data_IF_949138777167
#
_entry.id   IF_949138777167
#
_cell.length_a   1.000
_cell.length_b   1.000
_cell.length_c   1.000
_cell.angle_alpha   90.00
_cell.angle_beta   90.00
_cell.angle_gamma   90.00
#
_symmetry.space_group_name_H-M   'P 1'
#
loop_
_entity.id
_entity.type
_entity.pdbx_description
1 polymer ?
#
# COMPACT_ATOMS: atom_id res chain seq x y z
N UNK A 1 -6.93 6.00 -18.71
CA UNK A 1 -5.57 6.65 -18.29
C UNK A 1 -5.37 7.52 -16.81
N UNK A 2 -5.82 6.40 -16.09
CA UNK A 2 -5.94 7.23 -14.65
C UNK A 2 -4.62 6.66 -13.47
N UNK A 3 -4.05 5.75 -14.22
CA UNK A 3 -3.13 4.27 -13.61
C UNK A 3 -1.96 5.12 -12.61
N UNK A 4 -1.50 6.00 -12.92
CA UNK A 4 -0.21 6.67 -12.69
C UNK A 4 -0.50 7.92 -11.32
N UNK A 5 -1.50 8.53 -11.38
CA UNK A 5 -1.89 9.32 -10.46
C UNK A 5 -1.63 8.61 -9.25
N UNK A 6 -2.16 7.43 -9.09
CA UNK A 6 -2.71 6.48 -7.52
C UNK A 6 -1.20 6.19 -7.35
N UNK A 7 -0.04 5.77 -8.30
CA UNK A 7 1.32 5.25 -8.09
C UNK A 7 2.00 6.56 -7.09
N UNK A 8 1.55 7.93 -7.03
CA UNK A 8 2.01 8.69 -6.98
C UNK A 8 1.63 8.87 -5.60
N UNK A 9 0.41 8.99 -4.89
CA UNK A 9 -0.17 8.55 -3.61
C UNK A 9 0.78 7.64 -2.39
N UNK A 10 0.83 6.29 -3.42
CA UNK A 10 1.51 5.01 -2.65
C UNK A 10 2.64 5.37 -2.59
N UNK A 11 3.79 6.27 -3.01
CA UNK A 11 4.85 6.60 -3.04
C UNK A 11 4.78 7.90 -1.71
N UNK A 12 4.11 8.94 -1.78
CA UNK A 12 3.64 10.54 -1.37
C UNK A 12 3.48 10.05 0.21
N UNK A 13 2.71 8.96 0.69
CA UNK A 13 2.59 8.78 1.62
C UNK A 13 3.50 8.88 2.63
N UNK A 14 4.63 7.98 2.37
CA UNK A 14 5.83 7.76 3.23
C UNK A 14 6.49 8.76 3.39
N UNK A 15 6.61 9.50 2.59
CA UNK A 15 7.52 11.03 2.50
C UNK A 15 6.83 11.23 3.51
N UNK A 16 5.21 11.68 3.28
CA UNK A 16 4.58 12.51 4.55
C UNK A 16 4.54 11.83 5.89
N UNK A 17 4.49 10.76 5.83
CA UNK A 17 4.60 9.95 7.03
C UNK A 17 6.51 10.22 7.82
N UNK A 18 7.16 10.25 6.91
CA UNK A 18 8.77 10.03 7.65
C UNK A 18 8.90 12.07 8.01
N UNK A 19 8.43 12.91 7.53
CA UNK A 19 7.76 13.90 7.57
C UNK A 19 7.35 14.69 8.78
N UNK A 20 6.28 13.96 9.01
CA UNK A 20 5.74 14.12 10.05
C UNK A 20 6.34 13.19 11.67
N UNK A 21 7.15 11.68 11.03
CA UNK A 21 7.68 11.26 12.41
C UNK A 21 8.79 12.54 12.90
N UNK A 22 9.50 13.28 11.95
CA UNK A 22 10.62 14.32 12.41
C UNK A 22 10.11 15.87 13.03
N UNK A 23 9.19 16.34 12.09
CA UNK A 23 8.79 17.73 12.42
C UNK A 23 7.69 17.49 13.35
N UNK A 24 6.47 16.67 13.73
CA UNK A 24 5.68 16.63 14.18
C UNK A 24 4.50 17.74 13.64
N UNK A 25 4.60 18.39 12.48
CA UNK A 25 3.13 19.18 11.82
C UNK A 25 2.53 18.27 11.53
N UNK A 26 1.08 18.89 11.77
CA UNK A 26 -0.13 17.92 11.41
C UNK A 26 -0.13 18.13 10.23
N UNK A 27 0.05 19.24 9.38
CA UNK A 27 -0.36 19.29 8.21
C UNK A 27 0.64 17.84 7.24
N UNK A 28 1.66 17.78 7.40
CA UNK A 28 1.95 16.21 7.22
C UNK A 28 1.25 14.84 7.23
N UNK A 29 0.82 14.72 8.68
CA UNK A 29 -0.36 13.78 8.73
C UNK A 29 -1.48 13.46 8.02
N UNK A 30 -1.97 15.16 8.18
CA UNK A 30 -3.09 15.31 6.97
C UNK A 30 -3.14 14.86 5.61
N UNK A 31 -1.88 15.40 5.09
CA UNK A 31 -0.82 14.92 3.76
C UNK A 31 -1.55 13.39 3.44
N UNK A 32 -0.57 12.64 4.62
CA UNK A 32 -0.60 10.96 4.60
C UNK A 32 -2.19 10.30 4.43
N UNK A 33 -2.90 10.71 5.19
CA UNK A 33 -3.86 10.70 5.66
C UNK A 33 -4.80 11.07 3.80
N UNK A 34 -4.52 11.74 3.35
CA UNK A 34 -5.63 12.04 1.92
C UNK A 34 -4.79 11.17 1.51
N UNK A 35 -3.27 10.66 0.99
CA UNK A 35 -2.76 9.99 0.50
C UNK A 35 -3.60 8.39 0.23
N UNK A 36 -3.78 8.13 1.42
CA UNK A 36 -4.31 6.88 1.74
C UNK A 36 -5.90 7.21 1.23
N UNK A 37 -6.66 7.71 1.70
CA UNK A 37 -8.30 7.94 1.33
C UNK A 37 -7.70 7.81 -0.23
N UNK A 38 -7.07 7.86 -1.45
CA UNK A 38 -6.94 8.14 -2.59
C UNK A 38 -6.93 6.93 -2.84
N UNK A 39 -5.74 5.86 -2.35
CA UNK A 39 -5.26 4.87 -2.61
C UNK A 39 -6.67 3.86 -2.15
N UNK A 40 -7.56 3.95 -1.24
CA UNK A 40 -8.49 3.49 -0.68
C UNK A 40 -9.40 3.33 -1.83
N UNK A 41 -9.97 4.70 -2.16
CA UNK A 41 -11.09 4.53 -3.54
C UNK A 41 -10.57 4.68 -4.91
N UNK A 42 -9.09 4.41 -5.42
CA UNK A 42 -8.78 4.33 -6.74
C UNK A 42 -7.99 3.20 -6.42
N UNK A 43 -7.28 2.60 -5.40
CA UNK A 43 -6.07 1.75 -5.40
C UNK A 43 -6.39 0.17 -5.64
N UNK A 44 -7.60 -0.42 -6.16
CA UNK A 44 -8.19 -1.82 -6.51
C UNK A 44 -7.33 -1.45 -8.25
N UNK A 45 -6.68 -2.50 -8.49
CA UNK A 45 -5.98 -1.75 -9.73
C UNK A 45 -5.76 -3.55 -10.63
N UNK A 46 -6.05 -3.32 -11.62
CA UNK A 46 -6.18 -4.12 -12.63
C UNK A 46 -4.46 -4.13 -13.25
N UNK A 47 -3.42 -3.51 -12.35
CA UNK A 47 -2.04 -3.91 -12.79
C UNK A 47 -1.20 -5.18 -12.41
N UNK A 48 -2.02 -6.06 -11.52
CA UNK A 48 -1.23 -6.60 -10.70
C UNK A 48 -0.97 -6.87 -9.10
N UNK A 49 -0.53 -7.71 -9.04
CA UNK A 49 -0.26 -8.28 -7.62
C UNK A 49 0.74 -7.60 -6.85
N UNK A 50 1.75 -7.11 -7.23
CA UNK A 50 3.54 -6.71 -6.65
C UNK A 50 2.57 -5.55 -5.65
N UNK A 51 4.06 -4.72 -5.90
CA UNK A 51 3.98 -3.42 -4.52
C UNK A 51 4.49 -2.12 -5.35
N UNK A 52 5.15 -2.29 -6.40
CA UNK A 52 5.47 -0.99 -7.32
C UNK A 52 4.31 -0.50 -7.59
N UNK A 53 3.30 -0.96 -8.42
CA UNK A 53 1.96 -0.03 -8.67
C UNK A 53 0.99 -1.30 -8.73
N UNK A 54 0.79 -2.49 -8.02
CA UNK A 54 -0.04 -3.09 -7.94
C UNK A 54 -1.26 -3.08 -6.54
N UNK A 55 -1.74 -4.56 -6.44
CA UNK A 55 -2.40 -4.12 -5.11
C UNK A 55 -2.01 -4.34 -4.04
N UNK A 56 -1.04 -5.28 -3.44
CA UNK A 56 -0.39 -5.16 -2.73
C UNK A 56 1.00 -3.78 -1.84
N UNK A 57 1.09 -2.96 -2.89
CA UNK A 57 1.36 -1.57 -2.74
C UNK A 57 0.30 -1.00 -2.45
N UNK A 58 -0.82 -1.11 -2.88
CA UNK A 58 -1.98 -0.11 -2.43
C UNK A 58 -2.20 -0.34 -0.55
N UNK A 59 -2.28 -1.73 -0.50
CA UNK A 59 -2.19 -2.25 0.90
C UNK A 59 -1.33 -1.75 1.89
N UNK A 60 0.17 -1.76 1.27
CA UNK A 60 1.08 -1.57 2.49
C UNK A 60 0.66 0.15 2.60
N UNK A 61 0.21 1.11 1.58
CA UNK A 61 -0.25 2.46 2.00
C UNK A 61 -1.15 2.87 3.22
N UNK A 62 -1.75 1.88 3.51
CA UNK A 62 -2.77 1.85 4.36
C UNK A 62 -1.84 1.29 5.63
N UNK A 63 -1.39 0.23 5.81
CA UNK A 63 -0.27 -0.30 6.62
C UNK A 63 0.57 1.00 7.44
N UNK A 64 1.65 1.78 6.26
CA UNK A 64 2.36 2.24 6.98
C UNK A 64 1.63 3.70 7.70
N UNK A 65 0.34 3.92 7.52
CA UNK A 65 -0.54 4.94 7.98
C UNK A 65 -1.48 4.35 8.86
N UNK A 66 -1.53 3.45 9.19
CA UNK A 66 -2.26 2.41 10.65
C UNK A 66 -0.84 2.39 11.48
N UNK A 67 0.21 2.03 11.18
CA UNK A 67 1.34 2.47 11.87
C UNK A 67 2.19 3.65 12.75
N UNK A 68 1.36 4.42 11.65
CA UNK A 68 1.79 6.09 12.20
C UNK A 68 0.69 6.67 12.81
N UNK A 69 -0.65 6.04 12.79
CA UNK A 69 -1.81 6.21 13.95
C UNK A 69 -2.53 5.71 14.77
N UNK A 70 -2.17 4.34 14.48
CA UNK A 70 -3.01 3.66 15.57
C UNK A 70 -4.62 3.33 15.15
N UNK A 71 -4.79 3.96 14.32
CA UNK A 71 -6.33 4.29 13.68
C UNK A 71 -6.74 2.43 12.81
N UNK A 72 -7.31 1.68 13.83
CA UNK A 72 -7.88 0.35 13.30
C UNK A 72 -8.39 0.41 11.74
N UNK A 73 -9.12 1.39 11.12
CA UNK A 73 -9.71 1.50 9.72
C UNK A 73 -8.87 1.44 8.76
N UNK A 74 -7.60 1.84 9.20
CA UNK A 74 -6.47 1.55 7.73
C UNK A 74 -5.68 0.20 8.17
N UNK A 75 -5.73 -0.48 8.77
CA UNK A 75 -5.71 -2.35 8.97
C UNK A 75 -7.36 -2.55 8.37
N UNK A 76 -8.18 -2.35 8.63
CA UNK A 76 -9.50 -2.46 7.78
C UNK A 76 -9.41 -2.40 6.60
N UNK A 77 -8.91 -1.53 5.86
CA UNK A 77 -8.68 -1.27 4.38
C UNK A 77 -7.30 -1.76 3.87
N UNK A 78 -6.01 -2.47 4.65
CA UNK A 78 -5.07 -3.35 4.04
C UNK A 78 -5.85 -4.44 3.96
N UNK A 79 -6.21 -4.97 4.75
CA UNK A 79 -6.80 -6.37 4.88
C UNK A 79 -7.62 -6.43 3.55
N UNK A 80 -9.09 -5.74 3.73
CA UNK A 80 -9.34 -5.39 2.41
C UNK A 80 -8.49 -5.42 0.77
N UNK A 81 -8.07 -4.95 0.91
CA UNK A 81 -6.23 -5.12 -0.25
C UNK A 81 -5.89 -6.60 0.00
N UNK A 82 -5.64 -6.90 0.79
CA UNK A 82 -5.38 -8.77 0.93
C UNK A 82 -6.54 -9.67 0.53
N UNK A 83 -8.12 -9.61 1.07
CA UNK A 83 -8.41 -10.29 0.31
C UNK A 83 -8.85 -10.49 -1.28
N UNK A 84 -8.98 -8.61 -1.49
CA UNK A 84 -9.46 -8.55 -2.74
C UNK A 84 -8.29 -9.41 -4.00
N UNK A 85 -7.29 -9.15 -3.25
CA UNK A 85 -5.88 -10.64 -4.38
C UNK A 85 -6.62 -11.55 -3.97
N UNK A 86 -7.33 -12.30 -3.87
CA UNK A 86 -7.87 -13.70 -3.54
C UNK A 86 -9.15 -13.82 -4.70
N UNK A 87 -10.32 -12.59 -4.86
CA UNK A 87 -11.04 -12.80 -5.72
C UNK A 87 -10.94 -12.75 -7.39
N UNK A 88 -12.37 -14.01 -7.55
CA UNK A 88 -12.18 -14.52 -9.06
C UNK A 88 -11.90 -13.41 -9.47
N UNK A 89 -12.43 -11.85 -9.07
CA UNK A 89 -12.06 -10.84 -10.40
C UNK A 89 -11.19 -10.41 -10.79
N UNK A 90 -10.37 -10.21 -9.64
CA UNK A 90 -8.77 -10.16 -9.75
C UNK A 90 -8.03 -10.71 -10.41
N UNK A 91 -8.37 -12.25 -9.91
CA UNK A 91 -7.53 -13.25 -10.61
C UNK A 91 -7.80 -13.84 -12.58
N UNK A 92 -8.80 -13.15 -12.69
CA UNK A 92 -9.46 -13.01 -14.17
C UNK A 92 -8.80 -11.65 -14.70
N UNK A 93 -8.73 -10.50 -14.23
CA UNK A 93 -8.59 -9.45 -15.01
C UNK A 93 -7.11 -8.47 -14.46
N UNK A 94 -6.54 -9.01 -13.22
CA UNK A 94 -5.06 -8.49 -13.12
C UNK A 94 -4.37 -8.99 -14.81
N UNK A 95 -3.58 -7.62 -15.03
CA UNK A 95 -2.57 -7.98 -16.04
C UNK A 95 -1.36 -8.65 -15.00
N UNK A 96 -0.75 -9.55 -16.47
CA UNK A 96 0.65 -10.68 -15.92
C UNK A 96 1.43 -9.46 -15.77
N UNK A 97 2.55 -9.05 -15.10
CA UNK A 97 3.70 -8.52 -14.78
C UNK A 97 5.00 -9.13 -15.44
N UNK A 98 5.69 -8.27 -16.00
CA UNK A 98 6.99 -8.40 -16.75
C UNK A 98 7.88 -9.58 -15.94
N UNK A 99 8.22 -9.41 -14.87
CA UNK A 99 8.76 -10.63 -13.76
C UNK A 99 7.66 -10.86 -12.71
N UNK A 100 6.73 -12.04 -12.81
CA UNK A 100 5.61 -11.99 -12.32
C UNK A 100 6.06 -13.06 -11.05
N UNK A 101 7.49 -13.42 -10.65
CA UNK A 101 7.84 -13.63 -9.19
C UNK A 101 8.61 -12.34 -8.42
N UNK A 102 8.99 -11.61 -8.76
CA UNK A 102 9.98 -10.25 -8.42
C UNK A 102 9.44 -9.67 -7.37
N UNK A 103 10.33 -8.82 -6.25
CA UNK A 103 10.22 -8.49 -5.28
C UNK A 103 8.95 -7.35 -5.57
N UNK A 104 9.16 -6.50 -6.89
CA UNK A 104 8.32 -4.96 -6.88
C UNK A 104 7.04 -5.46 -7.87
N UNK A 105 7.12 -6.23 -8.60
CA UNK A 105 6.08 -6.32 -9.02
C UNK A 105 5.14 -7.48 -9.20
N UNK A 106 5.76 -8.99 -9.07
CA UNK A 106 5.51 -10.00 -8.94
C UNK A 106 4.83 -10.39 -7.24
N UNK A 107 5.07 -11.70 -7.06
CA UNK A 107 4.10 -12.39 -6.20
C UNK A 107 5.44 -12.36 -4.84
N UNK A 108 6.54 -11.96 -4.92
CA UNK A 108 7.43 -12.01 -3.56
C UNK A 108 6.83 -10.98 -2.88
N UNK A 109 6.95 -9.58 -3.80
CA UNK A 109 6.05 -8.58 -2.68
C UNK A 109 4.51 -8.42 -2.39
N UNK A 110 3.59 -9.28 -3.06
CA UNK A 110 2.64 -9.77 -2.22
C UNK A 110 2.96 -10.86 -1.23
N UNK A 111 3.96 -11.60 -1.31
CA UNK A 111 4.00 -12.35 0.09
C UNK A 111 4.34 -11.55 0.99
N UNK A 112 5.46 -10.30 1.04
CA UNK A 112 5.80 -9.11 2.28
C UNK A 112 4.57 -9.00 2.55
N UNK A 113 4.13 -8.74 1.89
CA UNK A 113 2.67 -7.61 2.50
C UNK A 113 1.64 -8.51 3.28
N UNK A 114 1.58 -9.63 2.78
CA UNK A 114 0.59 -10.42 3.33
C UNK A 114 1.46 -11.20 4.93
N UNK A 115 2.57 -11.15 4.90
CA UNK A 115 3.38 -11.57 6.07
C UNK A 115 3.73 -10.49 6.99
N UNK A 116 3.67 -8.95 6.83
CA UNK A 116 3.68 -7.86 7.11
C UNK A 116 2.14 -7.65 8.24
N UNK A 117 0.96 -8.35 7.55
CA UNK A 117 -0.48 -8.09 7.85
C UNK A 117 0.03 -8.53 8.80
N UNK A 118 0.36 -9.81 9.39
CA UNK A 118 0.76 -10.62 10.99
C UNK A 118 0.92 -10.05 12.03
N UNK A 119 1.86 -9.16 11.63
CA UNK A 119 2.57 -8.29 12.64
C UNK A 119 2.73 -6.73 11.89
N UNK A 120 1.34 -5.97 11.72
CA UNK A 120 1.42 -4.83 11.49
C UNK A 120 1.58 -3.74 12.13
N UNK A 121 1.80 -3.58 13.71
CA UNK A 121 3.11 -2.94 14.01
C UNK A 121 4.15 -2.56 13.83
N UNK A 122 4.99 -3.77 13.11
CA UNK A 122 6.03 -4.25 12.83
C UNK A 122 6.31 -3.77 11.10
N UNK A 123 5.53 -4.03 10.41
CA UNK A 123 5.40 -3.76 8.85
C UNK A 123 6.21 -2.74 8.25
N UNK A 124 6.96 -3.05 7.28
CA UNK A 124 7.71 -2.26 6.66
C UNK A 124 7.89 -2.54 5.34
N UNK A 125 7.42 -1.32 4.55
CA UNK A 125 7.41 -1.60 3.02
C UNK A 125 9.09 -2.17 2.32
N UNK A 126 9.33 -2.89 1.72
CA UNK A 126 10.62 -3.54 1.54
C UNK A 126 11.56 -1.99 0.41
N UNK A 127 13.00 -2.40 1.27
CA UNK A 127 13.81 -1.07 1.47
C UNK A 127 13.16 0.57 1.67
N UNK A 128 12.31 0.41 2.24
CA UNK A 128 11.73 1.64 2.40
C UNK A 128 10.87 1.92 3.88
N UNK A 129 11.27 1.78 4.97
CA UNK A 129 10.78 2.11 6.50
C UNK A 129 11.01 3.76 6.76
N UNK A 130 9.77 4.21 7.07
CA UNK A 130 9.70 6.10 6.75
C UNK A 130 9.75 6.22 8.47
N UNK A 131 9.97 5.02 9.09
CA UNK A 131 10.44 5.48 10.78
C UNK A 131 11.69 4.78 11.19
#
# INVERSE_FOLDING_TARGET
>A
MYSLFCVHFKGAVYVYARAYGFWRDEKYLEAARRCADVVWHRGFLKKGPGICHGIAGSGYTQLVLYRLTGEARYLQRAMAFAEFLKTPTFKREARQPDCPLSLYEGLAGTACFLADLSQPSAAAFPLMNPF
#
